data_IF_748312401293
#
_entry.id   IF_748312401293
#
_cell.length_a   1.000
_cell.length_b   1.000
_cell.length_c   1.000
_cell.angle_alpha   90.00
_cell.angle_beta   90.00
_cell.angle_gamma   90.00
#
_symmetry.space_group_name_H-M   'P 1'
#
loop_
_entity.id
_entity.type
_entity.pdbx_description
1 polymer ?
#
# COMPACT_ATOMS: atom_id res chain seq x y z
N UNK A 1 7.67 14.93 2.58
CA UNK A 1 6.49 13.35 2.27
C UNK A 1 7.42 13.36 0.75
N UNK A 2 8.27 12.04 0.78
CA UNK A 2 9.00 11.81 -0.21
C UNK A 2 8.08 10.40 -0.57
N UNK A 3 8.20 10.41 -2.09
CA UNK A 3 7.11 9.33 -2.45
C UNK A 3 7.98 8.25 -2.73
N UNK A 4 9.49 8.77 -3.10
CA UNK A 4 9.72 7.25 -3.84
C UNK A 4 10.63 6.63 -2.19
N UNK A 5 10.71 7.11 -0.92
CA UNK A 5 10.83 6.33 0.30
C UNK A 5 9.87 6.01 0.56
N UNK A 6 8.38 6.84 0.69
CA UNK A 6 7.31 6.12 0.79
C UNK A 6 6.73 4.60 0.23
N UNK A 7 7.26 5.15 -1.39
CA UNK A 7 6.71 3.78 -1.57
C UNK A 7 7.91 2.79 -1.83
N UNK A 8 9.51 2.87 -1.82
CA UNK A 8 9.95 1.81 -1.00
C UNK A 8 9.75 1.39 0.16
N UNK A 9 9.49 1.77 1.64
CA UNK A 9 8.78 1.70 2.84
C UNK A 9 7.67 0.37 2.17
N UNK A 10 6.57 0.72 1.72
CA UNK A 10 5.34 -0.26 1.24
C UNK A 10 5.88 -1.40 0.50
N UNK A 11 6.35 -1.44 -0.30
CA UNK A 11 6.93 -2.30 -1.72
C UNK A 11 8.04 -3.39 -0.53
N UNK A 12 8.94 -2.39 0.18
CA UNK A 12 9.44 -3.89 1.43
C UNK A 12 9.08 -4.70 2.21
N UNK A 13 7.77 -3.85 2.25
CA UNK A 13 6.79 -4.47 3.68
C UNK A 13 6.37 -5.67 3.12
N UNK A 14 5.68 -5.25 1.87
CA UNK A 14 5.28 -6.76 1.42
C UNK A 14 5.78 -7.41 0.64
N UNK A 15 6.98 -6.82 0.20
CA UNK A 15 8.20 -8.47 0.03
C UNK A 15 8.51 -9.18 1.21
N UNK A 16 8.55 -8.32 2.30
CA UNK A 16 8.68 -9.19 3.87
C UNK A 16 7.91 -10.46 3.73
N UNK A 17 6.72 -9.47 3.77
CA UNK A 17 5.30 -10.60 4.30
C UNK A 17 4.99 -11.73 3.63
N UNK A 18 5.14 -11.33 2.12
CA UNK A 18 4.43 -11.95 1.15
C UNK A 18 5.75 -13.05 0.10
N UNK A 19 6.78 -13.42 0.64
CA UNK A 19 7.30 -14.39 -0.03
C UNK A 19 8.36 -14.05 -0.76
N UNK A 20 8.48 -12.30 -0.96
CA UNK A 20 9.25 -11.85 -1.57
C UNK A 20 8.62 -11.11 -3.04
N UNK A 21 7.24 -11.34 -3.04
CA UNK A 21 6.73 -11.15 -3.86
C UNK A 21 6.38 -9.12 -3.91
N UNK A 22 6.35 -8.71 -5.19
CA UNK A 22 6.32 -7.08 -5.28
C UNK A 22 4.43 -6.80 -5.54
N UNK A 23 4.32 -5.35 -4.81
CA UNK A 23 2.99 -4.99 -5.38
C UNK A 23 3.34 -4.44 -6.62
N UNK A 24 2.17 -4.36 -7.41
CA UNK A 24 1.80 -3.85 -8.72
C UNK A 24 1.94 -2.48 -8.42
N UNK A 25 2.05 -1.30 -9.24
CA UNK A 25 2.12 0.15 -9.46
C UNK A 25 0.70 0.43 -8.63
N UNK A 26 -0.44 0.10 -9.50
CA UNK A 26 -1.64 0.81 -9.10
C UNK A 26 -1.93 0.39 -7.66
N UNK A 27 -1.42 -0.67 -6.77
CA UNK A 27 -1.54 -0.90 -5.74
C UNK A 27 -0.72 0.05 -4.53
N UNK A 28 0.25 0.32 -5.37
CA UNK A 28 1.42 1.47 -4.83
C UNK A 28 0.55 2.60 -4.40
N UNK A 29 -0.22 2.97 -5.89
CA UNK A 29 -0.63 3.85 -6.12
C UNK A 29 -1.63 4.62 -4.67
N UNK A 30 -2.84 3.67 -4.61
CA UNK A 30 -3.97 3.38 -3.55
C UNK A 30 -3.07 3.77 -2.56
N UNK A 31 -2.38 2.77 -1.87
CA UNK A 31 -1.98 2.34 -0.53
C UNK A 31 -1.23 3.61 -0.54
N UNK A 32 -0.57 4.82 -1.32
CA UNK A 32 0.69 5.88 -1.22
C UNK A 32 -1.16 6.97 -0.18
N UNK A 33 -1.80 6.70 -1.55
CA UNK A 33 -2.83 7.50 -1.31
C UNK A 33 -3.88 7.54 0.48
N UNK A 34 -3.49 6.27 0.89
CA UNK A 34 -4.62 6.22 1.79
C UNK A 34 -3.14 6.49 3.17
N UNK A 35 -1.84 6.23 2.84
CA UNK A 35 -1.04 6.95 3.96
C UNK A 35 -1.00 8.33 4.01
N UNK A 36 -0.94 9.20 3.22
CA UNK A 36 -1.34 10.37 2.95
C UNK A 36 -2.59 10.80 3.46
N UNK A 37 -3.35 9.79 3.86
CA UNK A 37 -5.16 10.63 4.54
C UNK A 37 -6.24 11.02 3.06
N UNK A 38 -5.84 10.23 1.89
CA UNK A 38 -6.37 10.61 0.90
C UNK A 38 -7.56 10.13 0.77
N UNK A 39 -8.95 10.27 0.11
CA UNK A 39 -9.65 9.20 -0.16
C UNK A 39 -9.36 8.93 -1.74
N UNK A 40 -10.17 7.32 -1.81
CA UNK A 40 -9.35 6.73 -3.11
C UNK A 40 -11.07 5.72 -3.51
N UNK A 41 -11.22 5.93 -4.82
CA UNK A 41 -12.05 5.24 -5.33
C UNK A 41 -11.15 4.29 -6.36
N UNK A 42 -11.15 3.27 -6.64
CA UNK A 42 -10.48 2.26 -7.44
C UNK A 42 -11.55 1.10 -8.30
N UNK A 43 -11.54 1.09 -9.50
CA UNK A 43 -12.32 0.29 -10.47
C UNK A 43 -11.65 -0.79 -10.57
N UNK A 44 -11.48 -2.17 -9.97
CA UNK A 44 -10.99 -3.37 -10.31
C UNK A 44 -11.76 -4.84 -10.82
N UNK A 45 -11.16 -5.38 -11.68
CA UNK A 45 -11.74 -6.91 -11.36
C UNK A 45 -11.88 -7.99 -9.88
N UNK A 46 -12.34 -8.54 -10.15
CA UNK A 46 -12.50 -9.97 -9.14
C UNK A 46 -10.99 -10.48 -9.46
N UNK A 47 -10.13 -10.68 -8.36
CA UNK A 47 -8.99 -11.49 -8.81
C UNK A 47 -7.84 -10.55 -9.15
N UNK A 48 -7.60 -9.32 -9.03
CA UNK A 48 -6.65 -8.15 -9.61
C UNK A 48 -5.94 -7.96 -8.32
N UNK A 49 -6.26 -8.16 -6.93
CA UNK A 49 -5.00 -7.77 -5.94
C UNK A 49 -5.73 -6.92 -5.10
N UNK A 50 -7.10 -6.18 -5.33
CA UNK A 50 -7.50 -4.88 -4.88
C UNK A 50 -7.56 -5.01 -3.65
N UNK A 51 -7.41 -6.20 -3.00
CA UNK A 51 -7.40 -6.07 -1.10
C UNK A 51 -6.03 -5.64 -0.65
N UNK A 52 -5.08 -6.30 -1.82
CA UNK A 52 -3.78 -5.82 -0.95
C UNK A 52 -3.32 -3.83 -0.79
N UNK A 53 -3.62 -3.26 -1.46
CA UNK A 53 -3.46 -1.74 -0.75
C UNK A 53 -4.15 -1.18 0.54
N UNK A 54 -5.00 -1.93 0.66
CA UNK A 54 -5.85 -1.37 2.25
C UNK A 54 -5.08 -2.13 3.32
N UNK A 55 -4.32 -2.98 3.12
CA UNK A 55 -3.49 -3.84 3.99
C UNK A 55 -2.09 -3.15 4.06
N UNK A 56 -1.40 -2.60 2.67
CA UNK A 56 -0.15 -2.42 2.57
C UNK A 56 0.69 -1.10 3.75
N UNK A 57 -0.79 -0.63 4.29
CA UNK A 57 0.04 0.63 5.38
C UNK A 57 0.24 0.23 6.29
N UNK A 58 -0.40 -0.89 7.02
CA UNK A 58 -0.52 -1.78 8.21
C UNK A 58 0.76 -2.75 8.11
N UNK A 59 1.01 -2.76 7.04
CA UNK A 59 2.54 -3.79 6.50
C UNK A 59 3.82 -3.18 7.16
N UNK A 60 3.70 -1.43 6.81
CA UNK A 60 4.98 -0.35 7.12
C UNK A 60 4.73 -0.10 8.79
N UNK A 61 5.79 -0.41 10.18
CA UNK A 61 5.81 0.46 10.98
C UNK A 61 5.78 1.55 11.17
N UNK A 62 5.89 1.91 10.58
CA UNK A 62 6.22 3.43 10.60
C UNK A 62 4.62 4.17 10.07
N UNK A 63 3.88 3.65 9.42
CA UNK A 63 2.45 3.40 8.98
C UNK A 63 1.25 3.23 9.78
N UNK A 64 1.72 2.01 10.65
CA UNK A 64 0.70 1.16 11.41
C UNK A 64 -0.10 2.36 11.80
N UNK A 65 0.10 3.77 12.48
CA UNK A 65 -0.47 4.36 13.09
C UNK A 65 -1.26 6.05 12.61
N UNK A 66 -0.42 5.72 11.28
CA UNK A 66 -1.54 6.86 10.18
C UNK A 66 -2.67 6.42 9.72
N UNK A 67 -2.77 5.06 9.76
CA UNK A 67 -4.20 4.37 9.33
C UNK A 67 -4.97 4.05 9.92
N UNK A 68 -6.44 4.94 10.12
CA UNK A 68 -7.47 5.07 11.06
C UNK A 68 -8.53 5.30 9.98
N UNK A 69 -9.67 4.02 9.53
CA UNK A 69 -10.61 3.87 9.23
C UNK A 69 -11.01 5.38 8.16
#
# INVERSE_FOLDING_TARGET
>A
YDAEETRASLAAAVKSVFNGNEPREFQLDIAEALVLGLDVTTIAGTGSGKTLPWVMPLLSEENKAKTIL
#
